data_IF_511188918065
#
_entry.id   IF_511188918065
#
_cell.length_a   1.000
_cell.length_b   1.000
_cell.length_c   1.000
_cell.angle_alpha   90.00
_cell.angle_beta   90.00
_cell.angle_gamma   90.00
#
_symmetry.space_group_name_H-M   'P 1'
#
loop_
_entity.id
_entity.type
_entity.pdbx_description
1 polymer ?
#
# COMPACT_ATOMS: atom_id res chain seq x y z
N UNK A 1 -16.40 -0.81 8.63
CA UNK A 1 -16.47 -1.26 6.95
C UNK A 1 -14.75 -1.36 7.16
N UNK A 2 -14.19 -1.99 5.57
CA UNK A 2 -12.26 -2.37 5.83
C UNK A 2 -12.10 -1.19 4.87
N UNK A 3 -10.81 -0.91 5.11
CA UNK A 3 -10.27 0.16 4.20
C UNK A 3 -9.29 -0.80 3.26
N UNK A 4 -9.37 -0.64 2.33
CA UNK A 4 -8.26 -1.26 1.23
C UNK A 4 -8.17 -0.26 0.29
N UNK A 5 -6.67 -0.61 0.04
CA UNK A 5 -6.39 0.35 -1.31
C UNK A 5 -5.62 -0.46 -2.33
N UNK A 6 -6.05 -0.04 -3.27
CA UNK A 6 -5.73 -0.87 -4.77
C UNK A 6 -4.93 0.37 -5.85
N UNK A 7 -4.07 0.19 -6.60
CA UNK A 7 -3.87 0.50 -7.73
C UNK A 7 -4.50 1.58 -8.60
N UNK A 8 -5.17 2.71 -8.57
CA UNK A 8 -5.79 3.47 -9.83
C UNK A 8 -5.88 3.00 -11.11
N UNK A 9 -4.77 2.68 -11.96
CA UNK A 9 -4.55 1.72 -13.03
C UNK A 9 -3.66 0.14 -12.56
N UNK A 10 -4.89 -0.90 -12.91
CA UNK A 10 -3.62 -2.06 -12.41
C UNK A 10 -2.39 -2.15 -13.59
N UNK A 11 -1.44 -2.39 -12.97
CA UNK A 11 -0.06 -1.96 -13.67
C UNK A 11 0.22 -3.00 -14.36
N UNK A 12 -0.61 -4.42 -14.78
CA UNK A 12 -0.32 -5.57 -15.64
C UNK A 12 -1.35 -5.11 -16.91
N UNK A 13 -2.55 -4.70 -16.29
CA UNK A 13 -3.57 -3.69 -17.69
C UNK A 13 -2.39 -2.65 -18.41
N UNK A 14 -2.16 -1.63 -17.51
CA UNK A 14 -1.93 -0.37 -17.83
C UNK A 14 -0.15 -1.02 -19.10
N UNK A 15 0.66 -2.21 -18.43
CA UNK A 15 1.69 -2.84 -19.31
C UNK A 15 1.25 -3.66 -20.32
N UNK A 16 -0.34 -4.11 -20.65
CA UNK A 16 -0.26 -5.13 -21.60
C UNK A 16 -0.16 -6.11 -21.82
N UNK A 17 -0.11 -6.57 -19.93
CA UNK A 17 0.81 -8.01 -19.82
C UNK A 17 -0.54 -8.85 -18.94
N UNK A 18 -1.25 -8.19 -18.46
CA UNK A 18 -3.01 -9.20 -18.08
C UNK A 18 -3.24 -10.45 -18.76
N UNK A 19 -3.15 -11.01 -18.12
CA UNK A 19 -4.21 -12.49 -18.66
C UNK A 19 -5.37 -12.17 -18.41
N UNK A 20 -6.74 -12.12 -19.25
CA UNK A 20 -8.06 -11.90 -19.23
C UNK A 20 -8.59 -13.01 -19.63
N UNK A 21 -9.61 -13.02 -18.15
CA UNK A 21 -10.76 -14.48 -18.24
C UNK A 21 -11.86 -13.97 -19.14
N UNK A 22 -12.48 -14.91 -19.36
CA UNK A 22 -13.32 -14.75 -20.49
C UNK A 22 -14.62 -13.70 -20.45
N UNK A 23 -14.62 -12.98 -19.10
CA UNK A 23 -15.57 -11.94 -19.19
C UNK A 23 -14.69 -10.62 -19.01
N UNK A 24 -13.03 -10.52 -19.81
CA UNK A 24 -12.34 -9.36 -19.48
C UNK A 24 -12.08 -9.26 -18.16
N UNK A 25 -12.02 -9.53 -17.51
CA UNK A 25 -11.67 -9.69 -15.96
C UNK A 25 -10.12 -9.60 -16.09
N UNK A 26 -9.24 -9.28 -15.38
CA UNK A 26 -7.77 -9.99 -15.03
C UNK A 26 -7.72 -11.01 -14.10
N UNK A 27 -7.13 -12.40 -15.15
CA UNK A 27 -7.19 -13.60 -14.06
C UNK A 27 -5.65 -13.67 -13.46
N UNK A 28 -5.29 -13.48 -11.88
CA UNK A 28 -4.68 -12.84 -11.26
C UNK A 28 -3.16 -14.32 -11.43
N UNK A 29 -4.12 -15.29 -11.45
CA UNK A 29 -2.85 -16.41 -11.32
C UNK A 29 -2.18 -16.83 -12.79
N UNK A 30 -3.21 -16.30 -13.67
CA UNK A 30 -2.83 -16.85 -14.96
C UNK A 30 -1.76 -15.40 -15.56
N UNK A 31 -2.23 -14.53 -14.74
CA UNK A 31 -0.90 -13.22 -15.22
C UNK A 31 -0.03 -13.70 -14.16
N UNK A 32 0.60 -13.74 -13.32
CA UNK A 32 1.36 -14.49 -12.83
C UNK A 32 1.78 -15.61 -12.84
N UNK A 33 1.34 -16.89 -13.58
CA UNK A 33 1.83 -17.91 -14.15
C UNK A 33 2.77 -17.48 -15.67
N UNK A 34 2.37 -16.86 -16.06
CA UNK A 34 2.92 -16.33 -17.37
C UNK A 34 4.07 -15.21 -16.63
N UNK A 35 4.27 -14.53 -16.24
CA UNK A 35 5.39 -13.81 -15.49
C UNK A 35 4.81 -12.45 -15.93
N UNK A 36 3.37 -12.41 -15.78
CA UNK A 36 2.63 -10.70 -16.18
C UNK A 36 2.46 -10.09 -15.35
N UNK A 37 2.76 -10.38 -14.13
CA UNK A 37 1.81 -9.71 -13.01
C UNK A 37 3.30 -8.69 -12.39
N UNK A 38 3.38 -7.61 -12.22
CA UNK A 38 4.63 -6.72 -12.26
C UNK A 38 4.82 -6.39 -10.87
N UNK A 39 3.93 -6.38 -9.82
CA UNK A 39 3.53 -6.81 -8.43
C UNK A 39 4.64 -8.12 -7.82
N UNK A 40 4.50 -8.97 -8.68
CA UNK A 40 5.04 -10.35 -8.11
C UNK A 40 6.31 -9.91 -8.47
N UNK A 41 6.40 -9.37 -9.68
CA UNK A 41 8.42 -9.28 -10.28
C UNK A 41 9.08 -8.71 -9.62
N UNK A 42 8.60 -6.93 -8.86
CA UNK A 42 8.81 -6.12 -8.07
C UNK A 42 9.09 -6.95 -7.17
N UNK A 43 8.39 -8.00 -6.27
CA UNK A 43 9.11 -8.73 -5.19
C UNK A 43 9.27 -7.32 -4.03
N UNK A 44 8.15 -7.09 -3.12
CA UNK A 44 8.23 -5.68 -2.79
C UNK A 44 8.66 -6.42 -1.02
N UNK A 45 9.55 -7.67 -1.31
CA UNK A 45 9.53 -8.07 0.52
C UNK A 45 8.63 -8.73 1.23
N UNK A 46 8.80 -8.98 2.51
CA UNK A 46 8.12 -9.81 3.44
C UNK A 46 7.25 -8.55 3.88
N UNK A 47 5.92 -8.77 4.70
CA UNK A 47 5.03 -7.89 5.38
C UNK A 47 3.73 -7.18 4.67
N UNK A 48 3.66 -8.22 3.36
CA UNK A 48 2.42 -7.84 2.89
C UNK A 48 1.56 -7.85 3.73
N UNK A 49 0.88 -7.05 3.86
CA UNK A 49 -0.64 -6.97 3.98
C UNK A 49 -1.91 -6.92 3.39
N UNK A 50 -2.26 -8.10 3.20
CA UNK A 50 -3.76 -8.29 2.08
C UNK A 50 -4.84 -7.68 3.06
N UNK A 51 -5.65 -6.88 1.94
CA UNK A 51 -6.56 -6.70 1.54
C UNK A 51 -7.85 -7.32 1.71
N UNK A 52 -9.43 -6.95 1.84
CA UNK A 52 -10.56 -7.67 2.03
C UNK A 52 -10.56 -9.05 0.91
N UNK A 53 -10.12 -8.93 -0.42
CA UNK A 53 -10.35 -9.84 -1.19
C UNK A 53 -8.52 -10.94 -1.55
N UNK A 54 -7.77 -10.41 -0.59
CA UNK A 54 -6.38 -11.09 -1.05
C UNK A 54 -5.81 -11.22 -2.02
N UNK A 55 -6.55 -9.88 -2.94
CA UNK A 55 -5.47 -9.46 -4.00
C UNK A 55 -4.12 -9.11 -3.81
N UNK A 56 -3.12 -9.61 -4.40
CA UNK A 56 -1.72 -9.44 -3.57
C UNK A 56 -1.49 -7.98 -4.36
N UNK A 57 -1.54 -7.18 -5.17
CA UNK A 57 -1.42 -5.94 -5.66
C UNK A 57 -1.79 -4.99 -4.71
N UNK A 58 -3.03 -5.18 -4.02
CA UNK A 58 -3.98 -4.49 -2.90
C UNK A 58 -3.13 -4.12 -1.77
N UNK A 59 -3.53 -3.40 -1.01
CA UNK A 59 -3.00 -2.94 0.50
C UNK A 59 -4.17 -2.57 1.24
N UNK A 60 -3.96 -3.65 2.63
CA UNK A 60 -4.89 -3.38 4.34
C UNK A 60 -4.85 -1.83 4.22
N UNK A 61 -5.45 -0.90 3.79
CA UNK A 61 -4.77 0.75 4.33
C UNK A 61 -5.41 0.98 5.43
N UNK A 62 -6.19 -0.12 6.53
CA UNK A 62 -6.73 0.20 7.37
C UNK A 62 -5.32 -0.14 8.93
N UNK A 63 -4.67 -0.79 8.12
CA UNK A 63 -3.45 -1.59 8.97
C UNK A 63 -2.05 0.03 8.71
N UNK A 64 -2.32 0.70 7.84
CA UNK A 64 -1.51 1.82 7.54
C UNK A 64 -1.86 2.86 8.31
N UNK A 65 -3.52 3.12 8.48
CA UNK A 65 -3.63 4.10 9.40
C UNK A 65 -3.46 3.78 10.84
N UNK A 66 -3.74 2.71 10.81
CA UNK A 66 -3.38 1.93 12.69
C UNK A 66 -1.97 2.41 13.06
N UNK A 67 -1.00 2.43 12.21
CA UNK A 67 0.58 2.65 11.98
C UNK A 67 0.25 4.63 12.28
N UNK A 68 0.05 4.78 11.21
CA UNK A 68 -0.11 6.38 11.36
C UNK A 68 -0.56 7.15 12.66
N UNK A 69 -1.87 6.58 13.21
CA UNK A 69 -2.12 7.03 14.44
C UNK A 69 -1.37 6.95 15.63
N UNK A 70 -1.02 5.45 15.52
CA UNK A 70 0.55 5.10 16.52
C UNK A 70 1.39 6.13 16.86
N UNK A 71 1.59 6.68 15.59
CA UNK A 71 3.35 8.01 15.19
C UNK A 71 2.53 9.16 15.65
N UNK A 72 1.18 9.47 15.32
CA UNK A 72 0.74 10.71 15.78
C UNK A 72 0.37 10.82 17.63
N UNK A 73 -0.31 9.96 17.77
CA UNK A 73 -0.32 9.50 19.15
C UNK A 73 0.75 9.70 20.21
N UNK A 74 2.05 9.12 19.41
CA UNK A 74 3.75 9.21 20.10
C UNK A 74 4.24 10.68 19.61
N UNK A 75 3.32 11.77 19.10
CA UNK A 75 3.90 12.95 18.82
C UNK A 75 4.49 13.62 17.65
N UNK A 76 4.58 12.57 16.70
CA UNK A 76 4.56 12.95 15.42
C UNK A 76 3.35 13.20 14.66
N UNK A 77 3.71 14.13 12.98
CA UNK A 77 2.51 14.72 12.79
C UNK A 77 2.80 14.31 11.27
N UNK A 78 1.54 14.15 10.69
CA UNK A 78 1.69 14.14 9.05
C UNK A 78 1.45 15.28 8.28
N UNK A 79 2.09 15.74 7.52
CA UNK A 79 2.39 16.62 6.56
C UNK A 79 0.91 17.20 6.39
N UNK A 80 0.62 18.73 6.47
CA UNK A 80 -1.04 18.82 5.92
C UNK A 80 -1.11 18.08 4.75
N UNK A 81 -0.27 17.72 2.92
CA UNK A 81 -0.57 17.24 1.68
C UNK A 81 -0.93 16.22 2.06
N UNK A 82 -0.76 15.22 3.02
CA UNK A 82 -0.96 14.18 2.92
C UNK A 82 -2.12 14.15 4.71
N UNK A 83 -2.31 14.58 5.05
CA UNK A 83 -3.29 14.36 6.11
C UNK A 83 -4.58 13.53 6.24
N UNK A 84 -5.17 13.11 4.91
CA UNK A 84 -6.07 11.91 5.17
C UNK A 84 -5.22 10.47 5.12
N UNK A 85 -3.48 10.40 5.00
CA UNK A 85 -2.97 8.98 4.81
C UNK A 85 -3.60 8.26 4.28
N UNK A 86 -3.91 6.84 4.80
CA UNK A 86 -4.57 5.98 3.72
C UNK A 86 -5.51 6.04 3.15
N UNK A 87 -6.38 7.12 3.78
CA UNK A 87 -7.79 7.69 3.86
C UNK A 87 -7.39 8.69 2.00
N UNK A 88 -6.38 9.40 1.85
CA UNK A 88 -6.11 9.80 0.45
C UNK A 88 -6.79 11.16 0.55
N UNK A 89 -7.37 11.95 -0.52
CA UNK A 89 -7.40 13.44 -0.54
C UNK A 89 -8.55 13.92 -0.09
N UNK A 90 -9.40 12.87 -0.39
CA UNK A 90 -10.64 13.33 0.28
C UNK A 90 -11.19 12.81 -1.00
N UNK A 91 -11.15 12.47 -2.47
CA UNK A 91 -11.86 11.93 -3.47
C UNK A 91 -11.74 10.43 -3.58
N UNK A 92 -11.33 9.76 -2.23
CA UNK A 92 -10.66 8.30 -2.42
C UNK A 92 -9.73 8.03 -2.87
N UNK A 93 -9.04 9.05 -3.10
CA UNK A 93 -7.66 8.80 -4.45
C UNK A 93 -6.24 9.51 -3.57
N UNK A 94 -5.42 8.50 -4.17
CA UNK A 94 -4.27 8.66 -3.23
C UNK A 94 -2.95 9.34 -4.76
N UNK A 95 -2.89 10.58 -5.35
CA UNK A 95 -1.78 10.84 -6.39
C UNK A 95 -0.69 10.10 -6.05
N UNK A 96 0.24 9.74 -7.44
CA UNK A 96 1.72 9.08 -7.19
C UNK A 96 2.47 10.10 -6.00
N UNK A 97 2.12 11.93 -6.36
CA UNK A 97 2.70 12.96 -5.63
C UNK A 97 2.47 11.98 -3.53
N UNK A 98 1.33 12.17 -3.42
CA UNK A 98 0.22 11.87 -2.33
C UNK A 98 1.10 10.59 -1.75
N UNK A 99 1.15 9.22 -2.99
CA UNK A 99 2.15 7.97 -2.08
C UNK A 99 3.16 8.58 -1.77
N UNK A 100 3.71 9.22 -2.57
CA UNK A 100 5.39 8.94 -2.34
C UNK A 100 5.79 10.20 -1.37
N UNK A 101 4.74 11.45 -0.98
CA UNK A 101 4.88 11.77 0.65
C UNK A 101 4.81 11.18 1.70
N UNK A 102 3.91 10.59 1.48
CA UNK A 102 3.39 9.64 2.68
C UNK A 102 4.64 8.46 2.87
N UNK A 103 4.70 7.82 2.02
CA UNK A 103 6.45 7.16 2.12
C UNK A 103 7.00 7.13 2.35
N UNK A 104 7.70 8.23 1.89
CA UNK A 104 8.81 9.20 2.99
C UNK A 104 8.40 9.53 4.56
N UNK A 105 7.68 10.02 4.39
CA UNK A 105 7.14 10.16 6.22
C UNK A 105 6.96 9.03 6.83
N UNK A 106 6.28 7.46 6.67
CA UNK A 106 6.52 6.52 6.82
C UNK A 106 8.40 6.65 7.15
N UNK A 107 9.16 5.71 5.93
CA UNK A 107 10.08 5.73 6.39
C UNK A 107 10.78 6.95 7.14
N UNK A 108 10.74 7.84 7.67
CA UNK A 108 11.24 8.92 8.81
C UNK A 108 10.86 8.53 10.25
N UNK A 109 9.47 8.05 10.00
CA UNK A 109 8.97 7.75 11.60
C UNK A 109 8.94 6.14 11.96
N UNK A 110 9.69 5.41 11.21
CA UNK A 110 9.76 4.05 11.34
C UNK A 110 9.71 4.03 12.66
N UNK A 111 11.05 4.41 13.48
CA UNK A 111 11.23 4.20 14.79
C UNK A 111 10.84 4.48 16.26
N UNK A 112 10.43 5.56 15.79
CA UNK A 112 8.97 6.25 16.66
C UNK A 112 7.53 5.49 16.77
N UNK A 113 7.08 4.62 15.30
CA UNK A 113 6.26 3.83 15.80
C UNK A 113 6.72 2.35 16.54
N UNK A 114 7.63 2.16 15.62
CA UNK A 114 8.05 0.91 17.02
C UNK A 114 8.54 0.59 18.19
N UNK A 115 8.47 2.15 19.01
CA UNK A 115 8.36 2.79 19.83
C UNK A 115 7.36 2.29 21.01
N UNK A 116 6.39 2.88 20.44
CA UNK A 116 4.69 2.68 20.73
C UNK A 116 4.70 1.10 20.89
N UNK A 117 5.64 0.67 20.76
CA UNK A 117 5.11 -1.20 20.46
C UNK A 117 5.77 -1.77 21.53
N UNK A 118 5.61 -3.06 22.28
CA UNK A 118 6.77 -3.57 22.74
C UNK A 118 7.40 -4.46 22.11
N UNK A 119 8.76 -4.53 22.64
CA UNK A 119 9.67 -5.09 22.43
C UNK A 119 9.74 -6.52 21.49
N UNK A 120 8.83 -7.92 21.96
CA UNK A 120 8.41 -8.61 21.51
C UNK A 120 7.41 -8.74 19.76
N UNK A 121 7.12 -7.36 19.44
CA UNK A 121 5.99 -7.19 18.47
C UNK A 121 7.21 -6.23 17.82
N UNK A 122 7.96 -5.59 17.78
CA UNK A 122 8.61 -4.82 16.70
C UNK A 122 9.33 -5.35 15.96
N UNK A 123 9.95 -6.72 15.86
CA UNK A 123 10.50 -7.24 14.33
C UNK A 123 9.15 -7.54 13.31
N UNK A 124 8.20 -7.98 13.50
CA UNK A 124 7.25 -8.01 12.81
C UNK A 124 6.37 -6.87 12.06
N UNK A 125 6.07 -6.41 13.50
CA UNK A 125 5.56 -4.69 13.06
C UNK A 125 6.61 -3.71 11.96
N UNK A 126 7.88 -3.76 11.84
CA UNK A 126 8.91 -3.39 11.29
C UNK A 126 8.84 -3.43 9.85
N UNK A 127 8.47 -5.07 10.00
CA UNK A 127 8.27 -5.75 7.81
C UNK A 127 6.97 -4.96 7.41
N UNK A 128 5.94 -5.29 8.28
CA UNK A 128 4.66 -4.55 8.06
C UNK A 128 4.57 -3.26 7.67
N UNK A 129 5.62 -2.49 8.23
CA UNK A 129 5.59 -0.44 8.22
C UNK A 129 6.50 -0.04 7.09
N UNK A 130 7.84 -1.35 6.86
CA UNK A 130 8.56 -0.85 5.64
C UNK A 130 7.72 -1.42 4.69
N UNK A 131 6.63 -2.67 4.12
CA UNK A 131 6.00 -2.56 3.54
C UNK A 131 5.21 -1.88 3.10
N UNK A 132 4.40 -1.21 3.79
CA UNK A 132 3.48 0.34 3.54
C UNK A 132 4.34 1.15 2.81
N UNK A 133 5.23 1.66 3.54
CA UNK A 133 6.13 2.16 2.36
C UNK A 133 6.68 1.97 0.98
N UNK A 134 7.00 0.91 1.07
CA UNK A 134 7.48 0.50 -0.16
C UNK A 134 6.35 0.07 -1.48
N UNK A 135 5.15 -0.41 -0.91
CA UNK A 135 4.12 -0.60 -1.78
C UNK A 135 3.34 1.13 -2.21
N UNK A 136 3.07 2.19 -1.49
CA UNK A 136 3.36 3.26 -1.70
C UNK A 136 3.97 4.12 -2.60
N UNK A 137 5.18 3.66 -2.69
CA UNK A 137 6.44 3.95 -3.91
C UNK A 137 6.01 3.26 -4.71
N UNK A 138 6.09 1.94 -5.05
CA UNK A 138 5.50 1.03 -5.94
C UNK A 138 4.19 1.36 -7.13
N UNK A 139 3.02 2.17 -6.26
CA UNK A 139 2.18 2.20 -6.19
C UNK A 139 2.15 3.61 -7.32
N UNK A 140 2.69 4.60 -6.41
CA UNK A 140 2.80 5.44 -7.11
C UNK A 140 3.66 5.31 -8.68
N UNK A 141 4.73 4.79 -8.66
CA UNK A 141 5.34 4.62 -10.19
C UNK A 141 4.48 3.48 -10.99
N UNK A 142 3.88 2.71 -10.64
CA UNK A 142 3.47 1.44 -11.58
C UNK A 142 1.54 1.85 -11.38
N UNK A 143 0.95 1.88 -10.00
CA UNK A 143 -0.18 2.09 -10.46
C UNK A 143 -0.81 3.77 -10.74
N UNK A 144 0.01 4.84 -11.16
CA UNK A 144 -0.61 5.80 -11.30
C UNK A 144 -1.25 6.42 -10.41
N UNK A 145 -0.51 6.13 -8.79
CA UNK A 145 -1.60 6.38 -7.59
C UNK A 145 -2.19 5.26 -7.28
N UNK A 146 -3.43 5.46 -5.96
CA UNK A 146 -3.89 4.31 -5.91
C UNK A 146 -5.82 4.73 -5.30
N UNK A 147 -6.45 3.99 -5.70
CA UNK A 147 -7.61 4.76 -4.89
C UNK A 147 -8.08 3.65 -3.49
N UNK A 148 -8.77 4.58 -2.71
CA UNK A 148 -9.14 3.84 -1.12
C UNK A 148 -10.88 3.43 -1.24
N UNK A 149 -10.82 2.59 -0.55
CA UNK A 149 -12.09 1.45 -0.91
C UNK A 149 -12.50 1.48 0.39
N UNK A 150 -13.53 1.66 1.32
CA UNK A 150 -13.78 2.27 2.78
C UNK A 150 -15.27 2.06 2.70
#
# INVERSE_FOLDING_TARGET
MGLDNYPRRYPCKAKGTAVLDGEGRIDCDATQGAGGCPWQRANLGDGAVYGLFGVPCWYRGKVGTWMINAVIEAGGSLPEEVSGGFYGDGEDELSPDYCNTLAGWLEDHGELFLSTLPESERAGAAIEYRYAARWLRWTAEHGDGAHAWW
#
